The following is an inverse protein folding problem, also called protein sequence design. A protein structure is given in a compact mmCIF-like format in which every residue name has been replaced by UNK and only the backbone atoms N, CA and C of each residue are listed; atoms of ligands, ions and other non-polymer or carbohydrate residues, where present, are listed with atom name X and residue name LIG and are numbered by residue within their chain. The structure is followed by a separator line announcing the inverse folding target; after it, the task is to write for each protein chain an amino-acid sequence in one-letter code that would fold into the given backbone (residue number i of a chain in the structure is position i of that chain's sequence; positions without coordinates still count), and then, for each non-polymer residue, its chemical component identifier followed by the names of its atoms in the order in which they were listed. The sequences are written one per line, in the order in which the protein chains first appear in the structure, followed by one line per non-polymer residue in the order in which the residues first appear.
data_IF_125840954245
#
_entry.id   IF_125840954245
#
_cell.length_a   1.000
_cell.length_b   1.000
_cell.length_c   1.000
_cell.angle_alpha   90.00
_cell.angle_beta   90.00
_cell.angle_gamma   90.00
#
_symmetry.space_group_name_H-M   'P 1'
#
loop_
_entity.id
_entity.type
_entity.pdbx_description
1 polymer ?
#
# COMPACT_ATOMS: atom_id res chain seq x y z
N UNK A 1 -6.16 -19.43 16.63
CA UNK A 1 -6.10 -18.49 15.61
C UNK A 1 -7.73 -18.30 15.49
N UNK A 2 -8.23 -17.71 15.04
CA UNK A 2 -9.67 -17.63 14.89
C UNK A 2 -9.92 -18.29 13.64
N UNK A 3 -11.14 -18.88 13.41
CA UNK A 3 -11.30 -19.73 12.18
C UNK A 3 -12.24 -18.85 11.58
N UNK A 4 -11.40 -18.59 10.13
CA UNK A 4 -11.78 -17.60 9.06
C UNK A 4 -12.27 -18.47 7.78
N UNK A 5 -13.22 -19.72 8.23
CA UNK A 5 -13.13 -20.70 6.80
C UNK A 5 -14.09 -20.28 5.99
N UNK A 6 -15.48 -19.18 6.25
CA UNK A 6 -16.31 -18.75 5.56
C UNK A 6 -15.92 -17.28 5.43
N UNK A 7 -16.71 -16.53 4.50
CA UNK A 7 -16.57 -15.14 3.84
C UNK A 7 -17.01 -14.42 5.13
N UNK A 8 -18.26 -14.51 5.76
CA UNK A 8 -18.74 -14.47 6.66
C UNK A 8 -17.75 -14.15 8.05
N UNK A 9 -17.15 -14.95 8.70
CA UNK A 9 -16.51 -15.02 9.75
C UNK A 9 -15.18 -14.26 9.29
N UNK A 10 -14.23 -14.18 8.20
CA UNK A 10 -13.68 -13.23 7.57
C UNK A 10 -14.12 -11.91 7.92
N UNK A 11 -14.86 -11.34 7.45
CA UNK A 11 -15.55 -9.89 7.50
C UNK A 11 -15.69 -9.60 8.61
N UNK A 12 -16.82 -10.54 9.44
CA UNK A 12 -16.44 -10.21 11.44
C UNK A 12 -15.45 -10.09 11.93
N UNK A 13 -14.37 -10.85 11.79
CA UNK A 13 -13.31 -10.70 12.48
C UNK A 13 -12.69 -9.03 11.99
N UNK A 14 -12.55 -8.92 10.43
CA UNK A 14 -12.05 -7.86 9.88
C UNK A 14 -13.20 -6.72 10.70
N UNK A 15 -14.13 -6.82 10.65
CA UNK A 15 -15.16 -5.86 11.73
C UNK A 15 -14.56 -5.53 13.37
N UNK A 16 -14.42 -6.64 13.69
CA UNK A 16 -13.87 -6.47 14.87
C UNK A 16 -12.57 -5.61 14.85
N UNK A 17 -11.72 -5.90 14.23
CA UNK A 17 -10.37 -5.60 13.73
C UNK A 17 -10.39 -3.43 13.89
N UNK A 18 -11.14 -3.55 12.93
CA UNK A 18 -11.19 -2.07 12.85
C UNK A 18 -12.23 -1.30 14.55
N UNK A 19 -13.30 -2.41 14.60
CA UNK A 19 -13.90 -1.44 16.01
C UNK A 19 -13.62 -2.37 17.27
N UNK A 20 -12.62 -2.64 18.16
CA UNK A 20 -12.63 -3.85 19.23
C UNK A 20 -13.56 -3.60 20.46
N UNK A 21 -14.12 -2.05 20.33
CA UNK A 21 -15.07 -1.83 21.51
C UNK A 21 -14.63 -0.80 22.34
N UNK A 22 -13.32 -0.58 22.37
CA UNK A 22 -12.56 0.08 23.80
C UNK A 22 -12.45 1.60 23.60
N UNK A 23 -13.56 2.43 22.42
CA UNK A 23 -13.44 3.53 22.08
C UNK A 23 -12.53 3.88 21.12
N UNK A 24 -11.77 2.62 20.77
CA UNK A 24 -10.72 2.96 19.60
C UNK A 24 -11.21 2.56 18.27
N UNK A 25 -10.96 3.31 17.36
CA UNK A 25 -11.61 3.57 16.19
C UNK A 25 -10.72 3.06 15.09
N UNK A 26 -9.93 1.80 14.35
CA UNK A 26 -9.10 1.73 13.17
C UNK A 26 -9.78 1.86 11.84
N UNK A 27 -8.71 2.59 10.78
CA UNK A 27 -10.12 2.59 9.34
C UNK A 27 -9.01 1.82 8.97
N UNK A 28 -9.69 1.28 8.00
CA UNK A 28 -9.76 0.45 6.46
C UNK A 28 -8.43 0.12 6.11
N UNK A 29 -7.80 1.31 5.32
CA UNK A 29 -6.28 2.19 5.02
C UNK A 29 -5.62 1.60 6.05
N UNK A 30 -5.42 2.00 7.52
CA UNK A 30 -4.85 1.67 8.42
C UNK A 30 -4.53 -0.08 8.74
N UNK A 31 -5.85 -0.70 8.62
CA UNK A 31 -5.89 -2.21 8.74
C UNK A 31 -4.99 -2.60 7.45
N UNK A 32 -5.53 -2.28 6.27
CA UNK A 32 -4.85 -3.20 4.95
C UNK A 32 -3.08 -2.50 5.35
N UNK A 33 -2.47 -1.39 5.78
CA UNK A 33 -1.28 -0.79 6.55
C UNK A 33 -0.62 -2.90 7.22
N UNK A 34 -1.49 -2.71 7.93
CA UNK A 34 -0.54 -3.57 9.49
C UNK A 34 -1.17 -5.10 9.44
N UNK A 35 -1.90 -5.34 8.39
CA UNK A 35 -2.45 -6.58 8.29
C UNK A 35 -1.48 -7.90 7.98
N UNK A 36 -1.34 -8.69 9.00
CA UNK A 36 -0.30 -9.83 9.00
C UNK A 36 -0.60 -10.68 7.54
N UNK A 37 0.37 -11.12 6.63
CA UNK A 37 0.14 -12.65 5.71
C UNK A 37 -1.19 -13.38 5.44
N UNK A 38 -1.29 -13.81 7.03
CA UNK A 38 -1.79 -14.94 7.16
C UNK A 38 -3.73 -14.83 6.63
N UNK A 39 -3.66 -13.01 7.00
CA UNK A 39 -5.12 -12.67 7.01
C UNK A 39 -5.30 -12.20 5.69
N UNK A 40 -4.26 -11.76 5.09
CA UNK A 40 -4.78 -11.17 3.67
C UNK A 40 -4.88 -12.53 2.91
N UNK A 41 -4.22 -13.65 2.57
CA UNK A 41 -4.20 -14.59 2.50
C UNK A 41 -5.86 -15.34 2.23
N UNK A 42 -6.26 -15.35 3.77
CA UNK A 42 -7.71 -15.32 3.66
C UNK A 42 -8.28 -15.12 3.02
N UNK A 43 -8.48 -13.01 3.20
CA UNK A 43 -9.27 -12.17 2.38
C UNK A 43 -8.95 -12.17 0.81
N UNK A 44 -7.91 -12.76 0.33
CA UNK A 44 -7.35 -13.33 -1.16
C UNK A 44 -8.64 -14.50 -1.44
N UNK A 45 -8.68 -15.73 -0.76
CA UNK A 45 -9.18 -16.64 -0.94
C UNK A 45 -10.84 -15.99 -1.00
N UNK A 46 -11.47 -15.25 0.27
CA UNK A 46 -12.79 -15.13 -0.43
C UNK A 46 -13.18 -14.01 -0.92
N UNK A 47 -12.36 -12.94 -1.22
CA UNK A 47 -12.97 -11.96 -2.30
C UNK A 47 -11.30 -12.09 -3.00
N UNK A 48 -11.13 -12.67 -4.40
CA UNK A 48 -10.34 -12.71 -5.18
C UNK A 48 -10.07 -11.34 -6.10
N UNK A 49 -11.21 -10.31 -6.37
CA UNK A 49 -11.28 -8.71 -6.79
C UNK A 49 -10.17 -8.40 -5.68
N UNK A 50 -10.25 -8.15 -4.40
CA UNK A 50 -9.59 -7.64 -3.78
C UNK A 50 -8.09 -7.75 -3.87
N UNK A 51 -7.56 -9.32 -4.15
CA UNK A 51 -6.17 -9.31 -4.54
C UNK A 51 -5.74 -8.90 -5.91
N UNK A 52 -6.47 -8.86 -6.69
CA UNK A 52 -5.95 -7.95 -7.57
C UNK A 52 -5.68 -6.30 -7.70
N UNK A 53 -6.65 -5.92 -6.71
CA UNK A 53 -6.89 -4.52 -6.19
C UNK A 53 -5.40 -4.07 -5.27
N UNK A 54 -4.91 -5.33 -4.43
CA UNK A 54 -4.13 -5.17 -3.72
C UNK A 54 -2.31 -5.55 -4.08
N UNK A 55 -2.86 -6.49 -5.52
CA UNK A 55 -1.35 -6.45 -6.35
C UNK A 55 -1.40 -5.42 -7.38
N UNK A 56 -2.39 -4.54 -8.04
CA UNK A 56 -2.36 -3.26 -9.16
C UNK A 56 -1.32 -2.16 -7.81
N UNK A 57 -2.38 -1.83 -6.37
CA UNK A 57 -2.03 -0.91 -5.59
C UNK A 57 -0.03 -1.70 -5.17
N UNK A 58 0.57 -2.67 -5.00
CA UNK A 58 1.65 -2.56 -5.01
C UNK A 58 2.32 -2.10 -6.14
N UNK A 59 1.79 -2.59 -7.20
CA UNK A 59 2.48 -2.02 -8.63
C UNK A 59 2.69 -0.76 -8.94
N UNK A 60 1.75 0.34 -8.51
CA UNK A 60 1.91 1.33 -9.08
C UNK A 60 2.89 1.95 -7.51
N UNK A 61 2.77 1.69 -6.53
CA UNK A 61 3.83 1.85 -5.43
C UNK A 61 5.41 2.05 -5.79
N UNK A 62 5.36 0.53 -6.46
CA UNK A 62 6.71 0.04 -6.93
C UNK A 62 7.24 1.54 -8.14
N UNK A 63 6.02 1.42 -8.74
CA UNK A 63 6.63 3.07 -9.86
C UNK A 63 6.44 4.37 -9.37
N UNK A 64 6.05 4.36 -8.59
CA UNK A 64 5.84 5.87 -7.98
C UNK A 64 7.28 6.15 -7.15
N UNK A 65 8.05 4.77 -6.12
CA UNK A 65 9.29 4.49 -6.19
C UNK A 65 10.06 5.18 -6.65
N UNK A 66 10.32 3.94 -7.58
CA UNK A 66 11.22 4.76 -9.26
C UNK A 66 10.97 5.54 -9.45
N UNK A 67 9.52 6.59 -9.69
CA UNK A 67 9.76 7.80 -10.47
C UNK A 67 10.45 9.03 -9.35
N UNK A 68 10.42 8.71 -8.13
CA UNK A 68 10.70 9.50 -7.10
C UNK A 68 12.23 9.55 -7.00
N UNK A 69 12.37 8.39 -6.92
CA UNK A 69 14.75 8.09 -6.93
C UNK A 69 15.10 8.80 -8.12
N UNK A 70 14.32 8.81 -9.48
CA UNK A 70 14.86 9.40 -10.61
C UNK A 70 14.75 11.07 -10.54
N UNK A 71 13.79 11.38 -9.84
CA UNK A 71 13.69 12.85 -9.72
C UNK A 71 14.66 13.36 -8.91
N UNK A 72 14.56 12.53 -7.54
CA UNK A 72 15.84 13.14 -6.80
C UNK A 72 17.31 12.82 -7.00
N UNK A 73 17.57 11.72 -8.08
CA UNK A 73 18.72 11.69 -8.74
C UNK A 73 19.20 13.15 -9.27
N UNK A 74 17.93 13.39 -10.57
CA UNK A 74 17.80 14.33 -11.44
C UNK A 74 17.96 15.80 -10.99
N UNK A 75 17.36 15.88 -9.48
CA UNK A 75 17.81 17.24 -8.34
C UNK A 75 18.88 17.47 -8.04
N UNK A 76 19.28 16.31 -7.37
CA UNK A 76 20.63 16.19 -7.24
C UNK A 76 22.25 16.86 -8.21
N UNK A 77 22.14 15.73 -9.59
CA UNK A 77 23.04 16.40 -10.53
C UNK A 77 23.01 18.17 -10.88
N UNK A 78 21.12 18.30 -11.34
CA UNK A 78 20.68 19.85 -11.22
C UNK A 78 21.60 20.87 -10.15
N UNK A 79 21.63 20.34 -8.84
CA UNK A 79 21.74 21.25 -7.58
C UNK A 79 23.71 21.49 -7.87
N UNK A 80 23.92 20.50 -8.12
CA UNK A 80 25.46 19.80 -8.02
C UNK A 80 26.27 20.62 -9.24
N UNK A 81 25.35 20.59 -10.70
CA UNK A 81 26.43 21.07 -11.91
C UNK A 81 25.50 22.20 -12.44
N UNK A 82 25.42 23.31 -11.77
CA UNK A 82 24.57 24.55 -12.23
C UNK A 82 24.89 25.16 -13.96
N UNK A 83 26.26 24.87 -14.37
CA UNK A 83 26.08 25.15 -15.63
C UNK A 83 25.64 24.22 -16.55
N UNK A 84 25.24 23.02 -16.49
CA UNK A 84 24.19 22.47 -17.91
C UNK A 84 22.58 22.89 -17.87
N UNK A 85 22.56 23.67 -16.87
CA UNK A 85 20.77 24.09 -16.99
C UNK A 85 20.91 25.58 -18.53
N UNK A 86 22.11 26.08 -18.46
CA UNK A 86 22.42 26.98 -19.78
C UNK A 86 22.78 26.65 -20.92
N UNK A 87 23.18 25.21 -21.06
CA UNK A 87 23.27 24.54 -22.77
C UNK A 87 21.63 23.89 -23.26
N UNK A 88 20.94 23.88 -22.50
CA UNK A 88 19.59 23.24 -22.92
C UNK A 88 19.10 24.55 -23.64
N UNK A 89 18.98 25.69 -23.48
CA UNK A 89 18.41 26.90 -23.96
C UNK A 89 19.07 27.68 -25.13
N UNK A 90 19.86 27.30 -26.09
CA UNK A 90 20.32 27.64 -27.06
C UNK A 90 20.38 26.56 -27.98
#
# INVERSE_FOLDING_TARGET
MPDLNTPEDTRSFLALCLDPGYGVKRTVAKLADVMPPWLRERVDQHAPHLAQLHAEADRLQAAADEARTAYTAALGDWIQNPTAAEEAHL
#
